data_IF_845871285948
#
_entry.id   IF_845871285948
#
_cell.length_a   1.000
_cell.length_b   1.000
_cell.length_c   1.000
_cell.angle_alpha   90.00
_cell.angle_beta   90.00
_cell.angle_gamma   90.00
#
_symmetry.space_group_name_H-M   'P 1'
#
loop_
_entity.id
_entity.type
_entity.pdbx_description
1 polymer ?
#
# COMPACT_ATOMS: atom_id res chain seq x y z
N UNK A 1 6.77 -7.30 -29.54
CA UNK A 1 7.90 -7.55 -28.48
C UNK A 1 6.79 -8.44 -27.01
N UNK A 2 6.93 -9.25 -27.01
CA UNK A 2 6.32 -10.12 -25.73
C UNK A 2 6.50 -9.53 -24.27
N UNK A 3 5.95 -8.76 -24.23
CA UNK A 3 6.13 -8.39 -22.87
C UNK A 3 5.65 -9.68 -21.35
N UNK A 4 5.98 -10.75 -21.47
CA UNK A 4 5.59 -11.65 -20.34
C UNK A 4 5.99 -11.28 -19.21
N UNK A 5 5.42 -10.91 -18.54
CA UNK A 5 5.64 -11.02 -16.90
C UNK A 5 4.58 -10.07 -16.04
N UNK A 6 3.25 -10.75 -16.65
CA UNK A 6 1.78 -10.11 -15.56
C UNK A 6 2.08 -11.26 -13.92
N UNK A 7 3.04 -10.68 -13.60
CA UNK A 7 3.38 -11.35 -12.05
C UNK A 7 1.74 -11.30 -11.24
N UNK A 8 1.22 -13.00 -11.08
CA UNK A 8 -0.10 -13.54 -10.66
C UNK A 8 -0.13 -12.33 -9.86
N UNK A 9 -2.02 -11.84 -10.68
CA UNK A 9 -1.96 -10.63 -9.40
C UNK A 9 -3.62 -12.11 -8.46
N UNK A 10 -1.99 -12.40 -7.49
CA UNK A 10 -2.96 -13.16 -6.17
C UNK A 10 -3.53 -11.96 -5.45
N UNK A 11 -5.25 -12.57 -5.40
CA UNK A 11 -5.46 -11.89 -4.31
C UNK A 11 -5.48 -12.29 -2.61
N UNK A 12 -5.07 -11.98 -1.78
CA UNK A 12 -4.65 -12.15 -0.41
C UNK A 12 -6.16 -12.86 0.17
N UNK A 13 -5.84 -13.74 1.03
CA UNK A 13 -6.47 -14.74 1.06
C UNK A 13 -6.33 -15.39 2.86
N UNK A 14 -7.46 -15.38 3.14
CA UNK A 14 -6.77 -16.40 5.21
C UNK A 14 -6.40 -17.49 4.69
N UNK A 15 -5.58 -17.19 5.81
CA UNK A 15 -4.47 -18.58 5.87
C UNK A 15 -3.05 -18.55 4.47
N UNK A 16 -2.98 -17.85 3.99
CA UNK A 16 -1.72 -17.61 2.86
C UNK A 16 -0.37 -17.54 4.33
N UNK A 17 0.64 -18.07 3.94
CA UNK A 17 1.66 -17.90 4.55
C UNK A 17 3.17 -17.30 4.08
N UNK A 18 3.62 -16.54 4.39
CA UNK A 18 4.91 -15.67 4.28
C UNK A 18 6.24 -16.22 5.51
N UNK A 19 7.59 -16.21 4.57
CA UNK A 19 8.75 -16.66 5.60
C UNK A 19 8.98 -15.17 6.61
N UNK A 20 8.69 -14.02 6.23
CA UNK A 20 8.67 -12.90 6.99
C UNK A 20 7.71 -12.02 7.18
N UNK A 21 8.08 -11.11 8.13
CA UNK A 21 7.10 -9.62 7.98
C UNK A 21 7.32 -9.01 7.13
N UNK A 22 8.28 -8.95 6.57
CA UNK A 22 8.66 -7.83 5.23
C UNK A 22 7.94 -8.84 3.94
N UNK A 23 8.22 -9.79 3.77
CA UNK A 23 7.43 -10.53 2.98
C UNK A 23 5.55 -10.24 2.81
N UNK A 24 5.21 -10.50 4.08
CA UNK A 24 3.82 -10.22 4.21
C UNK A 24 3.34 -8.35 3.72
N UNK A 25 4.30 -7.82 3.98
CA UNK A 25 3.55 -6.12 3.76
C UNK A 25 3.70 -6.51 2.21
N UNK A 26 5.39 -6.56 1.82
CA UNK A 26 5.07 -6.19 0.29
C UNK A 26 3.87 -7.32 -0.63
N UNK A 27 3.63 -8.02 -0.27
CA UNK A 27 2.70 -8.85 -0.49
C UNK A 27 1.30 -7.70 -0.42
N UNK A 28 0.72 -7.28 0.31
CA UNK A 28 -0.27 -6.88 0.99
C UNK A 28 -0.32 -5.78 0.06
N UNK A 29 1.16 -4.40 -0.07
CA UNK A 29 1.50 -3.43 -0.69
C UNK A 29 1.15 -3.59 -1.77
N UNK A 30 1.75 -4.50 -2.57
CA UNK A 30 1.12 -4.78 -3.84
C UNK A 30 0.11 -5.04 -4.48
N UNK A 31 -0.58 -5.57 -3.63
CA UNK A 31 -2.21 -5.95 -3.72
C UNK A 31 -3.14 -4.52 -3.38
N UNK A 32 -2.50 -3.39 -2.29
CA UNK A 32 -2.81 -2.12 -2.22
C UNK A 32 -2.53 -1.23 -3.66
N UNK A 33 -1.34 -1.37 -4.00
CA UNK A 33 -1.30 -0.49 -5.28
C UNK A 33 -1.83 -1.20 -6.24
N UNK A 34 -2.53 -1.88 -6.64
CA UNK A 34 -3.39 -2.58 -7.89
C UNK A 34 -5.04 -1.84 -6.99
N UNK A 35 -5.26 -2.00 -5.93
CA UNK A 35 -6.41 -1.88 -5.88
C UNK A 35 -6.22 -0.04 -4.91
N UNK A 36 -5.71 0.51 -5.40
CA UNK A 36 -5.18 1.83 -5.77
C UNK A 36 -5.64 2.60 -4.20
N UNK A 37 -5.08 1.83 -2.69
CA UNK A 37 -4.72 2.54 -1.44
C UNK A 37 -3.38 2.35 -0.99
N UNK A 38 -3.48 3.09 0.31
CA UNK A 38 -2.17 3.32 0.71
C UNK A 38 -2.44 2.22 2.04
N UNK A 39 -1.26 1.83 2.39
CA UNK A 39 -1.41 1.06 3.56
C UNK A 39 -0.14 1.62 4.10
N UNK A 40 -0.62 1.67 5.61
CA UNK A 40 -0.09 2.15 6.78
C UNK A 40 -0.07 0.70 7.71
N UNK A 41 1.51 0.83 8.08
CA UNK A 41 2.11 -0.59 9.22
C UNK A 41 1.28 0.34 10.79
N UNK A 42 0.25 -0.61 11.31
CA UNK A 42 -0.35 -0.27 12.63
C UNK A 42 0.51 -0.60 13.59
N UNK A 43 -0.27 -1.66 14.62
CA UNK A 43 0.58 -2.15 15.28
C UNK A 43 1.48 -3.57 15.41
N UNK A 44 2.46 -3.60 15.91
CA UNK A 44 3.13 -4.81 16.09
C UNK A 44 3.64 -4.99 17.53
N UNK A 45 3.31 -6.75 17.63
CA UNK A 45 3.51 -7.25 18.75
C UNK A 45 4.39 -8.30 18.80
N UNK A 46 5.10 -8.48 19.83
CA UNK A 46 6.69 -8.93 19.97
C UNK A 46 6.49 -9.86 21.49
N UNK A 47 7.18 -10.87 21.34
CA UNK A 47 7.51 -12.12 22.74
C UNK A 47 8.68 -11.04 23.37
N UNK A 48 8.88 -11.88 24.51
CA UNK A 48 9.84 -11.22 25.74
C UNK A 48 11.39 -11.54 24.94
N UNK A 49 11.27 -12.41 23.70
CA UNK A 49 12.50 -12.71 22.98
C UNK A 49 12.40 -11.22 21.77
N UNK A 50 12.56 -10.95 21.80
CA UNK A 50 11.96 -10.05 21.00
C UNK A 50 11.62 -10.42 19.25
N UNK A 51 10.77 -11.34 19.23
CA UNK A 51 9.93 -12.03 17.91
C UNK A 51 8.61 -11.47 17.59
N UNK A 52 8.81 -11.39 16.40
CA UNK A 52 7.12 -10.35 16.29
C UNK A 52 6.30 -11.87 15.98
N UNK A 53 5.36 -11.48 16.80
CA UNK A 53 3.99 -12.58 17.29
C UNK A 53 2.76 -12.81 16.18
N UNK A 54 2.79 -10.63 16.18
CA UNK A 54 1.84 -10.39 15.01
C UNK A 54 2.09 -9.04 14.46
N UNK A 55 1.31 -8.81 13.35
CA UNK A 55 1.63 -7.29 12.90
C UNK A 55 0.22 -7.19 12.20
N UNK A 56 -0.38 -5.96 12.37
CA UNK A 56 -1.70 -5.32 11.82
C UNK A 56 -0.85 -4.23 10.44
N UNK A 57 -1.43 -4.48 9.52
CA UNK A 57 -1.08 -3.76 8.36
C UNK A 57 -2.88 -3.02 7.82
N UNK A 58 -3.10 -1.45 7.64
CA UNK A 58 -4.75 -1.03 7.96
C UNK A 58 -4.54 -0.28 6.58
N UNK A 59 -5.46 0.07 6.08
CA UNK A 59 -5.84 1.36 5.04
C UNK A 59 -5.50 2.35 5.59
N UNK A 60 -4.72 3.49 5.00
CA UNK A 60 -4.29 4.58 5.53
C UNK A 60 -5.26 5.69 6.16
N UNK A 61 -6.56 5.54 5.27
CA UNK A 61 -7.88 5.93 5.87
C UNK A 61 -8.67 5.51 6.99
N UNK A 62 -8.02 4.91 7.88
CA UNK A 62 -8.57 4.04 8.87
C UNK A 62 -8.28 5.37 10.37
N UNK A 63 -9.38 5.44 11.15
CA UNK A 63 -9.38 6.07 12.21
C UNK A 63 -10.45 7.01 11.82
N UNK A 64 -11.12 8.06 13.11
CA UNK A 64 -10.81 9.36 12.99
C UNK A 64 -9.97 10.49 13.40
N UNK A 65 -10.11 11.50 12.32
CA UNK A 65 -9.55 12.79 13.02
C UNK A 65 -9.95 13.43 14.88
N UNK A 66 -9.15 13.41 15.19
CA UNK A 66 -9.11 14.05 16.85
C UNK A 66 -9.91 15.22 16.01
N UNK A 67 -11.03 15.50 16.61
CA UNK A 67 -11.63 17.18 16.63
C UNK A 67 -10.29 18.24 17.59
N UNK A 68 -9.85 19.34 16.55
CA UNK A 68 -9.13 19.96 17.01
C UNK A 68 -9.96 21.20 18.50
N UNK A 69 -10.22 20.97 19.53
CA UNK A 69 -11.06 21.55 20.51
C UNK A 69 -10.22 22.71 20.97
N UNK A 70 -10.03 23.82 20.38
CA UNK A 70 -9.15 25.29 20.54
C UNK A 70 -9.17 26.18 19.45
N UNK A 71 -8.80 27.51 19.52
CA UNK A 71 -9.05 28.45 18.93
C UNK A 71 -7.60 28.71 18.31
N UNK A 72 -7.08 28.02 17.89
CA UNK A 72 -5.41 27.97 17.35
C UNK A 72 -6.22 27.75 15.75
N UNK A 73 -6.57 28.28 14.87
CA UNK A 73 -6.71 28.01 13.21
C UNK A 73 -5.33 26.94 13.25
N UNK A 74 -5.55 25.61 12.63
CA UNK A 74 -4.10 25.32 12.08
C UNK A 74 -3.68 25.87 10.72
N UNK A 75 -2.93 25.99 10.55
CA UNK A 75 -1.94 26.72 8.95
C UNK A 75 -2.34 25.89 7.71
N UNK A 76 -2.44 24.62 8.15
CA UNK A 76 -3.29 24.12 6.59
C UNK A 76 -4.27 23.15 7.17
N UNK A 77 -5.43 23.23 6.75
CA UNK A 77 -6.68 22.62 6.45
C UNK A 77 -6.20 21.29 5.50
N UNK A 78 -5.67 20.35 6.36
CA UNK A 78 -5.83 19.14 5.69
C UNK A 78 -6.58 18.34 5.50
N UNK A 79 -6.76 18.06 4.41
CA UNK A 79 -8.15 17.25 3.62
C UNK A 79 -8.57 16.06 4.79
N UNK A 80 -9.31 15.74 4.84
CA UNK A 80 -10.73 14.93 6.20
C UNK A 80 -9.84 13.43 5.35
N UNK A 81 -8.81 12.87 5.16
CA UNK A 81 -8.01 12.05 4.93
C UNK A 81 -8.57 10.35 5.70
N UNK A 82 -9.09 10.61 6.94
CA UNK A 82 -10.01 9.31 7.68
C UNK A 82 -11.06 9.58 7.58
N UNK A 83 -11.34 8.00 6.82
CA UNK A 83 -12.97 7.85 7.20
C UNK A 83 -13.30 6.66 7.81
N UNK A 84 -12.20 6.26 8.60
CA UNK A 84 -12.80 5.40 9.59
C UNK A 84 -12.54 3.97 8.57
N UNK A 85 -11.75 4.08 7.66
CA UNK A 85 -11.31 2.47 7.17
C UNK A 85 -11.33 1.46 7.62
N UNK A 86 -12.09 0.40 7.51
CA UNK A 86 -11.85 -0.97 8.44
C UNK A 86 -10.89 -2.02 7.52
N UNK A 87 -10.68 -1.74 6.52
CA UNK A 87 -9.41 -2.66 5.91
C UNK A 87 -8.76 -2.82 6.03
N UNK A 88 -8.28 -4.60 6.39
CA UNK A 88 -6.72 -4.59 7.13
C UNK A 88 -6.61 -6.01 6.58
N UNK A 89 -5.00 -6.35 7.13
CA UNK A 89 -4.68 -7.49 6.94
C UNK A 89 -3.65 -7.57 8.33
N UNK A 90 -4.19 -8.88 8.77
CA UNK A 90 -3.44 -8.99 10.35
C UNK A 90 -2.45 -10.63 9.87
N UNK A 91 -1.43 -10.78 10.39
CA UNK A 91 -0.29 -11.66 10.74
C UNK A 91 0.21 -12.00 11.43
N UNK A 92 -0.34 -13.21 12.09
CA UNK A 92 0.41 -14.09 13.11
C UNK A 92 1.67 -15.31 12.99
N UNK A 93 2.47 -15.48 13.57
CA UNK A 93 3.57 -16.41 13.81
C UNK A 93 3.08 -17.49 13.93
N UNK A 94 3.28 -18.69 13.26
CA UNK A 94 2.98 -20.00 13.42
C UNK A 94 4.89 -20.38 14.07
N UNK A 95 4.40 -20.57 15.33
CA UNK A 95 5.60 -21.48 15.80
C UNK A 95 6.54 -22.69 15.28
N UNK A 96 5.60 -23.50 14.99
CA UNK A 96 5.89 -24.50 14.59
C UNK A 96 6.56 -24.93 13.24
N UNK A 97 6.33 -23.92 12.38
CA UNK A 97 7.01 -23.49 10.92
C UNK A 97 8.07 -22.42 10.90
N UNK A 98 8.11 -21.60 11.91
CA UNK A 98 8.47 -20.32 12.01
C UNK A 98 7.86 -19.10 10.66
N UNK A 99 6.58 -19.46 9.99
CA UNK A 99 6.50 -18.58 9.11
C UNK A 99 4.68 -17.78 9.55
N UNK A 100 4.79 -16.66 9.22
CA UNK A 100 3.94 -15.86 8.87
C UNK A 100 2.83 -16.60 8.46
N UNK A 101 1.39 -16.54 9.11
CA UNK A 101 0.13 -16.79 8.08
C UNK A 101 -0.78 -15.82 8.75
N UNK A 102 -1.69 -15.48 7.21
CA UNK A 102 -2.81 -14.51 7.68
C UNK A 102 -3.86 -14.99 8.49
N UNK A 103 -4.54 -14.18 9.40
CA UNK A 103 -5.02 -14.65 10.45
C UNK A 103 -6.16 -14.20 10.14
N UNK A 104 -6.08 -12.77 10.08
CA UNK A 104 -7.50 -11.73 9.71
C UNK A 104 -7.49 -10.63 8.45
N UNK A 105 -8.36 -10.92 7.92
CA UNK A 105 -8.12 -9.86 6.30
C UNK A 105 -9.87 -9.17 6.15
N UNK A 106 -9.36 -7.93 5.89
CA UNK A 106 -10.84 -7.39 5.23
C UNK A 106 -10.38 -6.35 4.65
N UNK A 107 -10.84 -6.98 3.18
CA UNK A 107 -10.74 -6.08 2.03
C UNK A 107 -12.01 -4.63 1.67
N UNK A 108 -13.03 -5.22 2.58
CA UNK A 108 -13.80 -3.99 2.24
C UNK A 108 -13.47 -2.73 2.51
N UNK A 109 -13.83 -1.58 1.56
CA UNK A 109 -13.34 -0.06 2.28
C UNK A 109 -14.77 0.86 1.94
N UNK A 110 -14.72 1.42 2.81
CA UNK A 110 -15.88 2.47 3.10
C UNK A 110 -15.29 4.07 2.47
N UNK A 111 -15.00 3.64 1.54
CA UNK A 111 -14.29 4.68 0.80
C UNK A 111 -14.23 4.29 -0.59
N UNK A 112 -14.12 5.52 -1.57
CA UNK A 112 -13.81 5.22 -3.11
C UNK A 112 -11.98 5.02 -2.99
N UNK A 113 -11.53 4.02 -3.63
CA UNK A 113 -10.23 3.90 -4.39
C UNK A 113 -10.15 4.40 -5.27
N UNK A 114 -8.66 5.47 -5.18
CA UNK A 114 -8.25 6.69 -5.96
C UNK A 114 -8.48 5.44 -7.13
N UNK A 115 -8.04 6.18 -8.65
CA UNK A 115 -7.91 5.57 -10.23
C UNK A 115 -6.50 5.46 -9.69
N UNK A 116 -6.22 4.40 -10.88
CA UNK A 116 -4.61 3.12 -10.61
C UNK A 116 -3.63 4.36 -11.01
N UNK A 117 -4.01 5.26 -11.91
CA UNK A 117 -3.24 6.29 -12.59
C UNK A 117 -2.42 7.35 -11.79
N UNK A 118 -2.96 7.34 -10.30
CA UNK A 118 -2.35 8.46 -9.41
C UNK A 118 -1.28 7.31 -8.38
N UNK A 119 -1.26 6.67 -8.51
CA UNK A 119 -0.83 5.11 -7.59
C UNK A 119 0.61 5.75 -7.15
N UNK A 120 1.40 6.28 -8.19
CA UNK A 120 3.00 6.89 -7.92
C UNK A 120 3.05 8.10 -6.89
N UNK A 121 1.92 8.80 -6.86
CA UNK A 121 2.07 9.71 -5.42
C UNK A 121 1.83 9.28 -4.57
N UNK A 122 1.55 8.08 -4.30
CA UNK A 122 1.15 7.63 -2.66
C UNK A 122 2.30 7.11 -1.79
N UNK A 123 2.93 7.92 -0.34
CA UNK A 123 3.61 7.58 0.16
C UNK A 123 4.22 6.43 0.60
N UNK A 124 3.77 5.37 0.68
CA UNK A 124 3.90 3.85 1.13
C UNK A 124 3.94 3.48 -0.61
N UNK A 125 3.98 4.14 -1.77
CA UNK A 125 4.11 3.46 -2.77
C UNK A 125 5.82 4.39 -3.65
N UNK A 126 6.42 5.55 -3.24
CA UNK A 126 7.40 6.38 -3.43
C UNK A 126 8.59 5.62 -3.17
N UNK A 127 8.51 4.74 -2.59
CA UNK A 127 9.70 3.77 -2.60
C UNK A 127 9.76 2.16 -4.00
N UNK A 128 8.83 2.44 -4.82
CA UNK A 128 8.35 1.12 -5.81
C UNK A 128 8.75 1.45 -7.18
N UNK A 129 9.43 2.61 -7.06
CA UNK A 129 10.06 2.72 -8.78
C UNK A 129 11.43 3.53 -8.63
N UNK A 130 12.30 2.20 -8.74
CA UNK A 130 14.14 2.98 -8.57
C UNK A 130 14.19 1.71 -9.81
N UNK A 131 13.56 1.88 -11.28
CA UNK A 131 14.01 1.81 -12.16
C UNK A 131 13.38 2.41 -13.33
N UNK A 132 14.76 3.13 -13.97
CA UNK A 132 14.82 3.72 -15.08
C UNK A 132 14.30 5.12 -16.08
N UNK A 133 15.11 5.86 -15.74
CA UNK A 133 14.50 7.44 -16.24
C UNK A 133 13.63 6.97 -17.73
N UNK A 134 12.36 7.83 -18.11
CA UNK A 134 11.89 8.35 -19.56
C UNK A 134 13.05 9.01 -19.70
N UNK A 135 13.68 8.71 -20.79
CA UNK A 135 14.22 9.15 -22.37
C UNK A 135 12.71 9.25 -23.12
N UNK A 136 12.40 10.55 -23.13
CA UNK A 136 11.85 10.79 -24.78
C UNK A 136 12.38 10.94 -25.27
N UNK A 137 12.50 9.35 -26.37
CA UNK A 137 12.80 9.46 -27.71
C UNK A 137 11.70 10.53 -28.53
N UNK A 138 12.27 11.69 -29.04
CA UNK A 138 12.00 12.29 -30.46
C UNK A 138 12.26 11.90 -31.90
N UNK A 139 11.62 11.39 -32.07
CA UNK A 139 11.70 10.35 -33.36
C UNK A 139 10.97 11.97 -34.38
N UNK A 140 11.70 12.64 -35.56
CA UNK A 140 11.51 12.92 -36.87
C UNK A 140 10.36 13.00 -37.37
N UNK A 141 9.97 13.85 -38.68
CA UNK A 141 10.64 14.63 -39.50
C UNK A 141 9.72 15.14 -40.42
N UNK A 142 9.94 15.81 -41.09
CA UNK A 142 9.64 17.09 -42.28
C UNK A 142 8.89 18.11 -42.69
N UNK A 143 9.42 18.98 -42.83
CA UNK A 143 9.22 19.45 -44.36
C UNK A 143 8.65 20.47 -44.75
N UNK A 144 9.17 22.16 -44.34
CA UNK A 144 8.85 22.74 -45.75
C UNK A 144 7.96 23.48 -46.50
N UNK A 145 7.51 25.18 -45.73
CA UNK A 145 7.88 26.34 -46.50
C UNK A 145 7.86 27.33 -46.46
N UNK A 146 8.60 28.41 -46.45
CA UNK A 146 8.44 29.61 -46.45
C UNK A 146 7.57 30.57 -47.09
N UNK A 147 6.56 31.55 -47.26
CA UNK A 147 6.37 32.13 -48.11
C UNK A 147 6.31 33.53 -47.06
#
# INVERSE_FOLDING_TARGET
MHCSKLTEDKIPELGMEFNSEEDAYKFYNKYAFKMSFNVRKDYLNKDKDGVITSRRYSCYKKGVKRKYEGDAMPKRTRALTKTGCGAKMIIVLLRGTMKYRMHDLVLEHNHELHIAQCSHMMPSQRKVNEVQGFQPEISEDTGFSLK
#
